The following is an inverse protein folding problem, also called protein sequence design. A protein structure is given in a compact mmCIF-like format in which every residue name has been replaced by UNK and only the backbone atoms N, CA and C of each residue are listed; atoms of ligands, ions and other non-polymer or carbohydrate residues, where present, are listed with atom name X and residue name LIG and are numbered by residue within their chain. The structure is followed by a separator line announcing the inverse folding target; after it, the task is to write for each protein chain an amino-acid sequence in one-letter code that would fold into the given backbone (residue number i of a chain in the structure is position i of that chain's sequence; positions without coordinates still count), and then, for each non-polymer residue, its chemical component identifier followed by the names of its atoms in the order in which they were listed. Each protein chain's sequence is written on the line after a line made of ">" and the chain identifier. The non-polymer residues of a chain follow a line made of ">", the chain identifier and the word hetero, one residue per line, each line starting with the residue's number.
data_IF_518659040451
#
_entry.id   IF_518659040451
#
_cell.length_a   1.000
_cell.length_b   1.000
_cell.length_c   1.000
_cell.angle_alpha   90.00
_cell.angle_beta   90.00
_cell.angle_gamma   90.00
#
_symmetry.space_group_name_H-M   'P 1'
#
loop_
_entity.id
_entity.type
_entity.pdbx_description
1 polymer ?
#
# COMPACT_ATOMS: atom_id res chain seq x y z
N UNK A 1 -7.68 30.37 -74.22
CA UNK A 1 -6.35 30.45 -74.19
C UNK A 1 -5.74 31.60 -73.17
N UNK A 2 -5.15 30.40 -71.91
CA UNK A 2 -4.29 30.62 -70.86
C UNK A 2 -5.14 30.59 -68.92
N UNK A 3 -6.02 29.59 -68.15
CA UNK A 3 -4.65 29.59 -67.18
C UNK A 3 -4.40 30.75 -66.07
N UNK A 4 -4.67 30.68 -64.82
CA UNK A 4 -3.92 29.95 -63.46
C UNK A 4 -4.89 30.34 -62.19
N UNK A 5 -5.80 29.82 -62.14
CA UNK A 5 -5.26 29.18 -60.33
C UNK A 5 -5.23 29.48 -59.45
N UNK A 6 -5.89 30.32 -58.45
CA UNK A 6 -6.43 30.66 -57.25
C UNK A 6 -6.70 29.69 -56.25
N UNK A 7 -5.97 28.60 -56.04
CA UNK A 7 -6.21 27.93 -54.63
C UNK A 7 -5.78 27.99 -53.80
N UNK A 8 -6.56 28.48 -52.49
CA UNK A 8 -5.76 29.13 -51.39
C UNK A 8 -5.42 28.21 -50.82
N UNK A 9 -3.95 27.70 -50.51
CA UNK A 9 -3.77 26.87 -49.75
C UNK A 9 -2.89 27.14 -48.34
N UNK A 10 -3.97 27.26 -47.36
CA UNK A 10 -3.92 27.88 -45.92
C UNK A 10 -2.54 26.84 -45.61
N UNK A 11 -1.42 26.80 -45.45
CA UNK A 11 -0.19 26.39 -44.79
C UNK A 11 -0.38 26.52 -43.67
N UNK A 12 -1.44 25.59 -42.69
CA UNK A 12 -1.41 25.96 -41.33
C UNK A 12 0.08 24.88 -40.71
N UNK A 13 0.92 25.89 -40.67
CA UNK A 13 1.89 25.61 -39.37
C UNK A 13 1.99 24.63 -38.55
N UNK A 14 1.55 23.46 -38.60
CA UNK A 14 1.25 23.15 -36.62
C UNK A 14 2.84 23.34 -36.18
N UNK A 15 3.52 24.26 -35.61
CA UNK A 15 4.22 24.60 -34.11
C UNK A 15 3.95 23.32 -33.34
N UNK A 16 4.23 22.19 -33.15
CA UNK A 16 4.15 21.04 -32.38
C UNK A 16 5.56 21.69 -31.24
N UNK A 17 4.99 22.42 -30.45
CA UNK A 17 5.38 22.96 -29.42
C UNK A 17 5.68 21.40 -28.27
N UNK A 18 7.09 20.75 -28.52
CA UNK A 18 7.17 20.05 -27.86
C UNK A 18 7.86 20.26 -26.26
N UNK A 19 6.91 19.48 -25.46
CA UNK A 19 6.48 20.03 -23.90
C UNK A 19 7.67 19.26 -23.68
N UNK A 20 8.94 19.38 -23.47
CA UNK A 20 9.95 19.11 -22.73
C UNK A 20 9.48 18.35 -21.22
N UNK A 21 8.85 17.62 -20.83
CA UNK A 21 8.19 17.73 -19.65
C UNK A 21 9.71 17.14 -18.95
N UNK A 22 10.53 18.05 -18.18
CA UNK A 22 11.94 18.12 -17.64
C UNK A 22 11.00 17.25 -16.31
N UNK A 23 11.47 16.33 -15.92
CA UNK A 23 10.79 14.94 -14.74
C UNK A 23 12.23 16.05 -14.04
N UNK A 24 11.76 17.06 -13.05
CA UNK A 24 12.36 17.41 -12.22
C UNK A 24 13.41 16.20 -10.95
N UNK A 25 13.88 16.04 -10.98
CA UNK A 25 14.48 15.28 -9.80
C UNK A 25 14.13 16.14 -8.71
N UNK A 26 13.70 15.04 -7.56
CA UNK A 26 13.50 15.83 -6.53
C UNK A 26 14.27 16.61 -5.44
N UNK A 27 13.88 17.81 -5.58
CA UNK A 27 15.50 18.66 -4.50
C UNK A 27 15.92 18.15 -3.30
N UNK A 28 16.71 17.65 -2.93
CA UNK A 28 17.04 16.80 -1.82
C UNK A 28 17.63 17.76 -0.73
N UNK A 29 17.28 18.11 0.25
CA UNK A 29 17.57 18.55 1.54
C UNK A 29 17.95 17.55 3.04
N UNK A 30 19.23 17.92 3.38
CA UNK A 30 20.06 17.41 4.21
C UNK A 30 20.62 18.23 4.87
N UNK A 31 19.55 17.70 6.34
CA UNK A 31 20.32 18.54 7.62
C UNK A 31 21.20 17.31 8.52
N UNK A 32 22.67 17.98 8.74
CA UNK A 32 23.31 17.47 9.79
C UNK A 32 23.16 17.67 10.88
N UNK A 33 22.99 16.81 12.02
CA UNK A 33 22.55 16.80 13.06
C UNK A 33 24.21 16.26 13.98
N UNK A 34 24.76 17.04 14.18
CA UNK A 34 25.95 17.40 14.82
C UNK A 34 25.91 17.01 16.40
N UNK A 35 26.69 15.49 17.06
CA UNK A 35 26.76 15.83 18.34
C UNK A 35 28.06 16.52 19.34
N UNK A 36 27.66 17.64 19.59
CA UNK A 36 29.05 18.57 20.83
C UNK A 36 28.65 18.50 22.23
N UNK A 37 27.91 16.88 22.32
CA UNK A 37 27.97 16.87 23.77
C UNK A 37 29.08 16.24 24.53
N UNK A 38 29.54 16.46 25.95
CA UNK A 38 31.02 16.27 26.29
C UNK A 38 31.63 15.36 25.82
N UNK A 39 31.01 13.89 25.64
CA UNK A 39 31.27 12.46 25.47
C UNK A 39 32.80 12.68 24.01
N UNK A 40 31.82 13.94 23.42
CA UNK A 40 32.63 13.55 21.70
C UNK A 40 33.55 14.09 22.10
N UNK A 41 34.72 14.48 23.28
CA UNK A 41 35.99 14.62 23.98
C UNK A 41 36.61 13.03 23.78
N UNK A 42 36.16 12.33 23.77
CA UNK A 42 36.61 10.89 23.89
C UNK A 42 37.60 10.80 22.75
N UNK A 43 38.73 9.51 22.91
CA UNK A 43 39.50 9.18 21.62
C UNK A 43 38.83 8.54 20.77
N UNK A 44 38.79 8.55 19.27
CA UNK A 44 38.54 7.41 18.47
C UNK A 44 40.00 6.91 17.77
N UNK A 45 40.50 6.28 18.60
CA UNK A 45 41.70 5.48 17.82
C UNK A 45 43.00 6.05 18.96
N UNK A 46 43.24 7.33 17.61
CA UNK A 46 44.34 8.07 18.14
C UNK A 46 44.02 10.10 18.19
N UNK A 47 42.84 10.43 17.98
CA UNK A 47 42.24 11.40 17.20
C UNK A 47 41.02 11.77 18.84
N UNK A 48 40.81 12.93 18.74
CA UNK A 48 39.51 13.04 19.15
C UNK A 48 38.10 12.97 18.61
N UNK A 49 37.36 12.44 18.88
CA UNK A 49 36.18 11.68 18.42
C UNK A 49 35.55 12.74 17.69
N UNK A 50 34.94 14.40 18.25
CA UNK A 50 34.86 15.70 17.57
C UNK A 50 35.55 16.15 16.32
N UNK A 51 36.82 15.47 16.46
CA UNK A 51 37.76 16.43 15.12
C UNK A 51 37.33 15.12 13.83
N UNK A 52 37.42 14.47 14.39
CA UNK A 52 36.92 13.16 13.36
C UNK A 52 35.68 13.62 12.69
N UNK A 53 34.87 14.07 13.63
CA UNK A 53 33.20 13.84 13.22
C UNK A 53 33.19 15.29 12.32
N UNK A 54 33.85 16.55 12.94
CA UNK A 54 34.03 18.01 12.08
C UNK A 54 34.75 17.49 10.50
N UNK A 55 35.86 16.53 10.38
CA UNK A 55 36.62 16.50 9.57
C UNK A 55 35.66 15.46 8.08
N UNK A 56 34.84 14.73 8.85
CA UNK A 56 33.99 13.75 8.02
C UNK A 56 32.86 14.68 7.70
N UNK A 57 32.42 16.07 8.44
CA UNK A 57 31.33 16.26 7.82
C UNK A 57 31.73 17.73 6.66
N UNK A 58 33.38 18.08 6.54
CA UNK A 58 33.74 18.65 5.88
C UNK A 58 33.83 18.13 4.62
N UNK A 59 34.19 16.89 4.42
CA UNK A 59 34.50 16.25 3.22
C UNK A 59 32.95 15.33 2.56
N UNK A 60 32.03 15.51 3.91
CA UNK A 60 30.65 15.47 2.95
C UNK A 60 29.91 16.65 2.49
N UNK A 61 30.24 17.58 2.98
CA UNK A 61 29.82 19.38 2.75
C UNK A 61 29.88 19.60 1.74
N UNK A 62 31.72 19.14 1.35
CA UNK A 62 32.61 18.82 0.22
C UNK A 62 32.03 18.88 -1.23
N UNK A 63 31.58 17.64 -0.94
CA UNK A 63 31.17 16.63 -1.82
C UNK A 63 29.82 16.81 -2.39
N UNK A 64 28.85 17.10 -1.48
CA UNK A 64 27.36 17.55 -1.86
C UNK A 64 27.28 18.59 -2.28
N UNK A 65 27.98 19.60 -2.02
CA UNK A 65 28.12 20.69 -2.26
C UNK A 65 28.36 21.23 -4.01
N UNK A 66 28.37 20.32 -4.78
CA UNK A 66 29.08 20.16 -5.93
C UNK A 66 27.30 19.91 -6.51
N UNK A 67 26.42 18.86 -6.49
CA UNK A 67 25.20 19.02 -6.58
C UNK A 67 24.11 20.11 -6.30
N UNK A 68 23.68 20.82 -7.16
CA UNK A 68 23.18 22.12 -7.71
C UNK A 68 21.11 21.80 -6.73
N UNK A 69 20.79 20.06 -6.71
CA UNK A 69 19.59 20.01 -6.43
C UNK A 69 19.81 19.31 -5.18
N UNK A 70 20.79 19.76 -4.25
CA UNK A 70 20.98 19.51 -2.69
C UNK A 70 21.06 21.12 -1.97
N UNK A 71 20.18 20.83 -1.23
CA UNK A 71 20.39 21.88 0.16
C UNK A 71 20.55 21.07 1.25
N UNK A 72 21.71 22.02 2.05
CA UNK A 72 21.86 21.86 3.29
C UNK A 72 21.54 22.18 4.41
N UNK A 73 21.89 22.15 5.48
CA UNK A 73 21.88 22.39 6.76
C UNK A 73 22.66 22.03 8.31
N UNK A 74 22.87 22.93 9.11
CA UNK A 74 23.71 22.30 10.31
C UNK A 74 22.85 22.70 11.23
N UNK A 75 22.37 21.88 12.35
CA UNK A 75 22.60 21.53 13.66
C UNK A 75 23.48 21.29 14.71
N UNK A 76 23.26 21.76 15.64
CA UNK A 76 24.15 21.04 16.56
C UNK A 76 23.22 21.01 18.26
N UNK A 77 23.99 19.88 18.69
CA UNK A 77 23.63 19.65 20.32
C UNK A 77 24.65 19.16 21.19
N UNK A 78 23.98 19.89 22.28
CA UNK A 78 25.08 19.59 23.51
C UNK A 78 26.82 20.23 23.78
N UNK A 79 26.52 21.06 22.67
CA UNK A 79 27.58 22.40 22.57
C UNK A 79 27.59 23.60 23.30
N UNK A 80 26.58 24.11 23.53
CA UNK A 80 26.39 25.19 24.44
C UNK A 80 26.29 25.28 25.93
N UNK A 81 25.81 24.22 26.82
CA UNK A 81 25.45 24.24 27.87
C UNK A 81 26.44 23.68 28.51
N UNK A 82 27.04 24.11 29.95
CA UNK A 82 28.20 23.02 30.06
C UNK A 82 27.34 21.85 30.85
N UNK A 83 27.88 20.27 30.96
CA UNK A 83 27.56 19.23 31.08
C UNK A 83 26.36 19.53 32.54
N UNK A 84 27.46 20.29 33.57
CA UNK A 84 27.07 20.52 35.23
C UNK A 84 25.49 20.73 34.74
N UNK A 85 24.96 21.57 33.73
CA UNK A 85 23.74 22.05 34.05
C UNK A 85 22.41 21.19 33.81
N UNK A 86 23.13 19.88 33.01
CA UNK A 86 22.03 18.91 32.08
C UNK A 86 20.96 19.10 31.36
N UNK A 87 21.18 20.10 30.40
CA UNK A 87 20.53 20.99 29.55
C UNK A 87 19.87 19.89 28.33
N UNK A 88 18.73 19.71 29.26
CA UNK A 88 18.12 18.55 28.19
C UNK A 88 17.77 19.06 26.57
N UNK A 89 17.57 20.34 26.65
CA UNK A 89 16.77 21.22 25.02
C UNK A 89 18.23 22.01 24.90
N UNK A 90 19.43 21.74 24.89
CA UNK A 90 20.44 22.17 24.18
C UNK A 90 20.43 21.49 22.84
N UNK A 91 19.76 22.47 21.99
CA UNK A 91 19.95 21.87 20.09
C UNK A 91 19.86 23.12 20.19
N UNK A 92 20.74 23.51 18.59
CA UNK A 92 20.61 24.65 17.92
C UNK A 92 21.02 24.52 16.45
N UNK A 93 19.90 25.46 15.96
CA UNK A 93 20.34 25.15 14.50
C UNK A 93 21.19 26.26 14.01
N UNK A 94 22.24 25.84 13.44
CA UNK A 94 23.79 26.25 13.67
C UNK A 94 23.72 27.11 12.16
N UNK A 95 23.19 26.25 10.92
CA UNK A 95 23.00 26.95 9.69
C UNK A 95 22.14 26.35 9.00
N UNK A 96 20.95 27.64 8.99
CA UNK A 96 19.80 26.96 8.17
C UNK A 96 19.51 26.72 6.24
N UNK A 97 18.88 26.20 6.31
CA UNK A 97 18.55 25.57 4.69
C UNK A 97 18.94 26.92 4.10
N UNK A 98 19.64 27.05 3.29
CA UNK A 98 20.24 27.72 2.32
C UNK A 98 21.30 27.83 0.52
N UNK A 99 20.89 28.54 -0.19
CA UNK A 99 21.76 28.15 -1.19
C UNK A 99 23.20 28.23 -1.14
N UNK A 100 23.90 28.08 -1.52
CA UNK A 100 25.58 27.61 -1.27
C UNK A 100 25.64 28.40 -0.01
N UNK A 101 25.43 27.47 0.73
CA UNK A 101 25.51 27.63 2.32
C UNK A 101 27.13 26.68 2.95
N UNK A 102 27.39 25.69 1.58
CA UNK A 102 28.71 25.28 2.50
C UNK A 102 29.90 25.88 3.10
N UNK A 103 30.56 27.21 2.60
CA UNK A 103 31.22 28.04 3.36
C UNK A 103 30.60 27.93 4.82
N UNK A 104 29.64 28.63 5.19
CA UNK A 104 29.25 28.82 5.97
C UNK A 104 28.88 27.60 7.51
N UNK A 105 28.52 26.04 6.96
CA UNK A 105 28.49 25.29 7.54
C UNK A 105 29.86 24.91 7.55
N UNK A 106 30.88 24.68 6.94
CA UNK A 106 32.33 24.37 7.33
C UNK A 106 33.27 25.39 8.14
N UNK A 107 32.82 27.02 8.34
CA UNK A 107 33.37 28.11 9.16
C UNK A 107 32.92 27.33 10.62
N UNK A 108 31.71 27.35 10.56
CA UNK A 108 30.73 27.04 11.81
C UNK A 108 31.05 26.00 12.75
N UNK A 109 31.15 24.23 11.94
CA UNK A 109 31.77 23.44 12.35
C UNK A 109 32.95 23.58 12.90
N UNK A 110 34.02 24.50 12.49
CA UNK A 110 35.18 24.81 13.51
C UNK A 110 35.05 25.47 14.50
N UNK A 111 34.10 25.84 14.65
CA UNK A 111 33.78 26.67 15.96
C UNK A 111 33.48 25.62 17.15
N UNK A 112 32.50 24.46 16.70
CA UNK A 112 31.64 23.87 17.70
C UNK A 112 33.18 22.85 18.35
N UNK A 113 32.36 23.29 20.05
CA UNK A 113 33.63 22.66 20.83
C UNK A 113 32.44 20.89 21.96
N UNK A 114 33.15 20.64 22.14
CA UNK A 114 32.02 19.43 23.01
C UNK A 114 31.87 20.41 24.34
N UNK A 115 30.93 20.08 25.20
CA UNK A 115 30.39 20.39 26.19
C UNK A 115 30.05 19.66 27.18
N UNK A 116 27.93 19.52 26.83
CA UNK A 116 26.80 19.56 27.46
C UNK A 116 26.27 17.79 27.72
N UNK A 117 25.02 17.71 27.43
CA UNK A 117 24.75 16.07 27.72
C UNK A 117 24.55 16.22 26.28
N UNK A 118 23.33 15.04 26.34
CA UNK A 118 23.09 14.09 25.03
C UNK A 118 21.68 14.27 24.64
N UNK A 119 20.90 14.98 24.43
CA UNK A 119 19.43 15.13 23.93
C UNK A 119 19.17 14.73 22.78
N UNK A 120 19.59 13.53 21.96
CA UNK A 120 19.39 12.98 20.69
C UNK A 120 18.17 13.34 20.51
N UNK A 121 17.21 12.72 21.40
CA UNK A 121 14.92 12.33 20.86
C UNK A 121 14.56 14.11 20.87
N UNK A 122 15.10 14.88 21.73
CA UNK A 122 14.86 16.50 21.78
C UNK A 122 15.28 16.81 20.32
N UNK A 123 16.23 16.78 20.25
CA UNK A 123 17.33 17.39 18.67
C UNK A 123 16.56 16.90 17.76
N UNK A 124 16.40 15.81 17.30
CA UNK A 124 15.40 15.35 16.56
C UNK A 124 13.93 15.45 15.85
N UNK A 125 13.63 15.90 17.53
CA UNK A 125 11.91 16.05 17.38
C UNK A 125 12.04 17.70 16.81
N UNK A 126 13.18 19.04 17.28
CA UNK A 126 12.96 19.96 16.50
C UNK A 126 13.66 20.23 15.00
N UNK A 127 14.38 19.57 15.05
CA UNK A 127 15.32 19.18 13.58
C UNK A 127 13.73 18.90 12.46
N UNK A 128 13.15 18.28 12.76
CA UNK A 128 12.31 18.09 11.91
C UNK A 128 11.55 19.26 11.67
N UNK A 129 11.29 20.69 12.41
CA UNK A 129 10.78 21.65 12.17
C UNK A 129 12.22 22.67 10.96
N UNK A 130 13.16 22.12 11.09
CA UNK A 130 14.22 22.96 10.24
C UNK A 130 13.93 23.00 9.01
N UNK A 131 12.99 21.55 8.38
CA UNK A 131 13.28 21.59 7.16
C UNK A 131 11.97 22.50 6.66
N UNK A 132 12.39 23.67 5.18
CA UNK A 132 10.93 24.04 4.29
C UNK A 132 9.77 23.48 4.31
N UNK A 133 8.54 23.38 4.44
CA UNK A 133 7.67 23.10 3.72
C UNK A 133 7.89 23.72 1.85
N UNK A 134 8.09 21.93 1.65
CA UNK A 134 7.74 22.45 -0.33
C UNK A 134 7.26 20.51 -0.73
N UNK A 135 6.49 20.65 -1.72
CA UNK A 135 6.06 19.25 -2.09
C UNK A 135 7.13 18.80 -3.23
N UNK A 136 6.86 17.78 -2.98
CA UNK A 136 8.64 17.19 -4.04
C UNK A 136 9.97 17.08 -3.60
N UNK A 137 9.98 17.33 -2.18
CA UNK A 137 11.33 17.32 -1.48
C UNK A 137 11.62 15.69 -0.85
N UNK A 138 13.36 15.45 -0.77
CA UNK A 138 13.48 14.45 -0.26
C UNK A 138 13.91 15.22 1.09
N UNK A 139 13.64 14.89 2.11
CA UNK A 139 14.32 15.13 3.64
C UNK A 139 15.20 14.11 4.33
N UNK A 140 16.52 14.76 4.33
CA UNK A 140 17.16 13.25 5.16
C UNK A 140 17.73 14.31 6.70
N UNK A 141 17.85 13.68 7.80
CA UNK A 141 18.57 14.55 8.60
C UNK A 141 19.89 12.71 9.12
N UNK A 142 20.79 13.72 8.85
CA UNK A 142 22.41 13.00 9.14
C UNK A 142 22.69 13.02 10.58
N UNK A 143 22.35 11.99 11.26
CA UNK A 143 22.63 11.92 12.88
C UNK A 143 24.29 11.50 13.04
N UNK A 144 24.77 12.54 13.58
CA UNK A 144 26.49 12.03 13.97
C UNK A 144 26.68 11.94 15.71
N UNK A 145 26.49 10.89 16.07
CA UNK A 145 26.71 10.82 17.56
C UNK A 145 27.91 9.66 18.15
N UNK A 146 27.84 9.80 19.00
CA UNK A 146 29.06 8.88 20.06
C UNK A 146 28.30 8.14 21.23
N UNK A 147 27.30 8.46 21.19
CA UNK A 147 26.76 8.11 23.02
C UNK A 147 25.26 7.79 22.95
N UNK A 148 24.62 7.65 23.70
CA UNK A 148 23.19 7.10 24.59
C UNK A 148 22.93 8.29 24.70
N UNK A 149 21.47 8.42 24.71
CA UNK A 149 20.35 9.30 24.96
C UNK A 149 20.39 9.10 26.42
N UNK A 150 21.09 10.93 27.10
CA UNK A 150 21.28 11.09 28.38
C UNK A 150 19.95 11.72 29.13
N UNK A 151 19.15 12.36 28.21
CA UNK A 151 17.80 12.60 28.76
C UNK A 151 16.30 12.45 29.01
N UNK A 152 16.50 10.60 28.68
CA UNK A 152 15.39 9.48 28.67
C UNK A 152 14.42 10.24 27.61
N UNK A 153 14.71 10.70 26.77
CA UNK A 153 14.10 10.49 25.60
C UNK A 153 13.65 9.26 24.60
N UNK A 154 13.31 8.78 23.86
CA UNK A 154 13.13 7.68 23.01
C UNK A 154 13.31 7.88 21.71
N UNK A 155 14.48 7.68 21.23
CA UNK A 155 15.36 8.17 19.67
C UNK A 155 13.93 7.33 18.34
N UNK A 156 13.76 5.96 19.04
CA UNK A 156 13.03 5.53 18.04
C UNK A 156 11.41 6.10 17.47
N UNK A 157 10.68 6.36 18.81
CA UNK A 157 9.66 6.91 18.74
C UNK A 157 9.73 8.20 17.93
N UNK A 158 10.77 9.29 18.17
CA UNK A 158 10.49 10.02 17.44
C UNK A 158 11.04 9.78 16.24
N UNK A 159 11.71 8.90 15.47
CA UNK A 159 12.55 8.05 14.44
C UNK A 159 10.91 7.80 13.35
N UNK A 160 10.18 7.04 13.95
CA UNK A 160 8.62 6.90 13.55
C UNK A 160 7.86 7.78 13.33
N UNK A 161 8.00 9.21 13.92
CA UNK A 161 7.40 10.00 13.96
C UNK A 161 7.95 11.23 12.54
N UNK A 162 9.31 10.88 12.64
CA UNK A 162 9.90 12.01 11.34
C UNK A 162 9.54 10.97 10.04
N UNK A 163 9.53 9.58 10.10
CA UNK A 163 9.16 8.97 8.93
C UNK A 163 8.12 8.95 8.09
N UNK A 164 6.91 9.42 9.22
CA UNK A 164 5.20 9.95 8.99
C UNK A 164 5.15 10.86 8.19
N UNK A 165 6.39 12.27 8.58
CA UNK A 165 6.85 13.13 7.96
C UNK A 165 7.33 13.35 7.08
N UNK A 166 7.71 12.20 6.00
CA UNK A 166 8.73 12.06 4.70
C UNK A 166 10.10 12.36 5.26
N UNK A 167 10.81 12.15 6.42
CA UNK A 167 11.73 12.63 6.74
C UNK A 167 12.82 11.40 6.95
N UNK A 168 13.48 11.28 6.74
CA UNK A 168 14.57 9.96 6.51
C UNK A 168 16.12 10.40 7.35
N UNK A 169 16.20 9.43 8.69
CA UNK A 169 16.64 9.75 9.66
C UNK A 169 18.17 8.28 9.28
N UNK A 170 19.05 9.05 9.09
CA UNK A 170 20.56 8.22 9.07
C UNK A 170 21.57 8.26 10.51
N UNK A 171 21.29 7.48 10.77
CA UNK A 171 22.24 7.64 12.53
C UNK A 171 23.75 6.93 11.89
N UNK A 172 24.74 7.50 12.11
CA UNK A 172 26.12 7.33 12.12
C UNK A 172 26.50 7.62 13.38
N UNK A 173 27.42 6.86 13.91
CA UNK A 173 27.99 6.28 15.32
C UNK A 173 29.53 6.36 15.43
N UNK A 174 29.96 7.12 15.80
CA UNK A 174 31.46 7.06 16.17
C UNK A 174 31.97 6.41 17.44
N UNK A 175 32.65 5.50 17.24
CA UNK A 175 33.11 4.99 18.84
C UNK A 175 34.34 3.53 18.56
N UNK A 176 35.22 3.09 18.45
CA UNK A 176 35.44 2.00 19.01
C UNK A 176 34.62 1.27 20.27
N UNK A 177 33.91 -0.13 19.68
CA UNK A 177 33.58 -0.65 21.11
C UNK A 177 32.33 -0.30 21.09
N UNK A 178 30.93 -1.31 20.03
CA UNK A 178 29.67 -0.73 20.34
C UNK A 178 29.30 -1.49 21.62
N UNK A 179 28.26 -0.28 21.98
CA UNK A 179 27.46 -0.54 22.99
C UNK A 179 26.31 -1.06 22.77
N UNK A 180 25.71 -2.22 23.13
CA UNK A 180 24.54 -2.93 22.44
C UNK A 180 23.98 -2.14 22.88
N UNK A 181 23.51 -1.38 23.99
CA UNK A 181 22.41 -0.38 24.61
C UNK A 181 22.26 0.98 23.31
N UNK A 182 23.51 1.44 22.45
CA UNK A 182 23.41 2.06 21.83
C UNK A 182 22.28 1.66 20.38
N UNK A 183 23.32 0.66 19.82
CA UNK A 183 22.35 -0.20 18.59
C UNK A 183 20.97 -0.18 19.15
N UNK A 184 20.34 -0.76 20.12
CA UNK A 184 18.86 -1.03 20.45
C UNK A 184 18.05 0.58 20.79
N UNK A 185 18.65 1.30 21.10
CA UNK A 185 17.67 2.31 21.18
C UNK A 185 18.14 3.15 19.81
N UNK A 186 18.73 2.82 18.72
CA UNK A 186 18.53 3.33 17.58
C UNK A 186 18.09 2.26 16.29
N UNK A 187 18.15 1.28 16.67
CA UNK A 187 17.84 -0.12 15.18
C UNK A 187 16.54 0.56 14.55
N UNK A 188 15.61 0.81 15.96
CA UNK A 188 14.00 1.54 15.18
C UNK A 188 14.59 2.70 13.93
N UNK A 189 15.48 3.16 14.11
CA UNK A 189 15.99 4.92 13.20
C UNK A 189 16.74 4.34 12.08
N UNK A 190 16.49 3.16 11.45
CA UNK A 190 17.08 2.38 10.42
C UNK A 190 18.80 2.02 10.45
N UNK A 191 19.43 1.62 9.08
CA UNK A 191 20.51 1.15 9.31
C UNK A 191 21.50 2.40 9.80
N UNK A 192 22.24 1.76 11.07
CA UNK A 192 23.52 2.65 11.42
C UNK A 192 24.75 2.48 10.88
N UNK A 193 25.46 3.38 10.83
CA UNK A 193 27.39 3.01 10.15
C UNK A 193 27.86 3.42 11.17
N UNK A 194 28.49 2.10 11.65
CA UNK A 194 28.98 2.09 12.30
C UNK A 194 30.50 1.90 11.75
N UNK A 195 31.56 3.31 12.23
CA UNK A 195 32.78 3.54 12.01
C UNK A 195 34.02 2.93 12.84
N UNK A 196 34.32 1.31 12.79
CA UNK A 196 35.83 1.00 13.77
C UNK A 196 36.95 1.45 13.09
N UNK A 197 36.75 2.03 12.02
CA UNK A 197 38.87 2.55 11.54
C UNK A 197 38.30 3.51 10.39
N UNK A 198 39.36 4.27 9.97
CA UNK A 198 39.59 5.54 8.91
C UNK A 198 39.04 4.96 7.37
N UNK A 199 39.52 3.41 7.46
CA UNK A 199 38.59 3.22 5.71
C UNK A 199 37.40 2.62 5.49
N UNK A 200 36.72 2.19 6.99
CA UNK A 200 35.37 1.91 7.17
C UNK A 200 34.43 3.32 7.21
N UNK A 201 35.15 3.97 7.79
CA UNK A 201 34.50 5.50 7.62
C UNK A 201 34.24 6.07 6.34
N UNK A 202 35.42 5.90 5.14
CA UNK A 202 35.54 6.48 4.24
C UNK A 202 34.41 5.82 3.19
N UNK A 203 34.42 4.06 3.32
CA UNK A 203 33.57 3.48 2.67
C UNK A 203 31.92 3.81 3.00
N UNK A 204 31.65 4.19 4.04
CA UNK A 204 30.33 4.42 4.82
C UNK A 204 29.91 6.07 4.30
N UNK A 205 31.20 6.72 4.07
CA UNK A 205 30.93 8.21 3.67
C UNK A 205 30.30 7.94 2.11
N UNK A 206 31.20 7.12 1.46
CA UNK A 206 30.40 7.10 -0.03
C UNK A 206 29.17 6.26 -0.24
N UNK A 207 28.78 5.76 0.64
CA UNK A 207 27.55 5.24 0.71
C UNK A 207 26.67 5.96 1.17
N UNK A 208 26.86 7.09 1.95
CA UNK A 208 25.65 8.17 2.28
C UNK A 208 25.89 9.30 0.98
N UNK A 209 26.86 9.16 0.81
CA UNK A 209 26.66 10.42 -0.57
C UNK A 209 25.98 9.77 -1.70
N UNK A 210 26.04 8.49 -2.30
CA UNK A 210 25.92 7.54 -3.14
C UNK A 210 24.00 7.51 -2.67
N UNK A 211 23.99 7.24 -1.40
CA UNK A 211 22.36 7.56 -1.54
C UNK A 211 21.94 8.66 -0.90
N UNK A 212 22.08 9.81 -0.78
CA UNK A 212 22.01 11.30 -0.81
C UNK A 212 21.61 11.70 -2.08
N UNK A 213 22.58 10.67 -2.94
CA UNK A 213 22.63 12.10 -4.49
C UNK A 213 22.59 10.65 -5.79
N UNK A 214 22.11 9.44 -5.31
CA UNK A 214 21.83 8.58 -6.38
C UNK A 214 19.92 8.14 -5.46
N UNK A 215 19.04 8.19 -6.98
CA UNK A 215 18.18 7.91 -6.75
C UNK A 215 18.09 6.33 -6.86
N UNK A 216 17.86 5.93 -6.07
CA UNK A 216 17.35 4.50 -5.68
C UNK A 216 15.68 4.20 -6.16
N UNK A 217 15.04 3.55 -6.95
CA UNK A 217 14.35 3.69 -7.85
C UNK A 217 13.67 2.30 -8.30
N UNK A 218 12.46 1.71 -7.88
CA UNK A 218 12.00 0.62 -8.44
C UNK A 218 10.57 1.54 -9.16
N UNK A 219 10.33 -0.33 -9.79
CA UNK A 219 8.96 -0.29 -10.66
C UNK A 219 8.22 -1.80 -10.38
N UNK A 220 7.23 -1.56 -10.18
CA UNK A 220 6.63 -2.94 -10.21
C UNK A 220 6.05 -3.17 -11.13
N UNK A 221 6.52 -4.35 -12.02
CA UNK A 221 5.45 -5.37 -13.14
C UNK A 221 4.56 -5.94 -13.25
N UNK A 222 3.39 -5.72 -13.15
CA UNK A 222 2.31 -6.77 -12.67
C UNK A 222 2.17 -7.71 -14.31
N UNK A 223 2.51 -9.17 -14.18
CA UNK A 223 2.89 -9.63 -15.17
C UNK A 223 1.36 -10.40 -15.69
N UNK A 224 1.17 -10.48 -17.07
CA UNK A 224 0.15 -11.09 -17.22
C UNK A 224 0.40 -12.57 -17.04
N UNK A 225 -0.58 -13.11 -18.29
CA UNK A 225 -0.71 -15.08 -18.05
C UNK A 225 0.62 -14.89 -19.11
N UNK A 226 1.00 -14.05 -19.98
CA UNK A 226 2.13 -14.14 -21.02
C UNK A 226 3.55 -13.40 -20.66
N UNK A 227 3.47 -13.54 -18.89
CA UNK A 227 4.55 -12.85 -18.34
C UNK A 227 4.78 -11.17 -18.89
N UNK A 228 4.00 -11.01 -19.25
CA UNK A 228 4.25 -9.38 -19.81
C UNK A 228 3.77 -8.17 -18.74
N UNK A 229 4.04 -7.10 -18.49
CA UNK A 229 4.10 -6.26 -17.32
C UNK A 229 2.79 -5.54 -18.38
N UNK A 230 1.44 -5.45 -18.33
CA UNK A 230 0.32 -5.54 -19.31
C UNK A 230 -0.58 -5.39 -17.58
N UNK A 231 -1.03 -5.75 -16.79
CA UNK A 231 -1.41 -5.26 -15.25
C UNK A 231 -1.29 -4.49 -14.21
N UNK A 232 -2.76 -3.71 -14.43
CA UNK A 232 -2.45 -2.82 -13.94
C UNK A 232 -3.97 -2.07 -12.94
N UNK A 233 -3.94 -0.77 -11.76
CA UNK A 233 -5.28 -0.88 -11.39
C UNK A 233 -5.58 -1.60 -10.27
N UNK A 234 -4.47 -1.91 -9.90
CA UNK A 234 -4.64 -2.70 -8.17
C UNK A 234 -3.45 -2.00 -7.20
N UNK A 235 -4.39 -2.06 -5.92
CA UNK A 235 -3.53 -1.24 -4.53
C UNK A 235 -2.64 -2.38 -4.54
N UNK A 236 -1.33 -1.55 -3.93
CA UNK A 236 -0.43 -2.27 -3.47
C UNK A 236 0.69 -2.18 -2.29
N UNK A 237 0.17 -2.83 -1.31
CA UNK A 237 1.20 -2.51 -0.23
C UNK A 237 2.33 -3.37 0.04
N UNK A 238 3.52 -2.36 0.41
CA UNK A 238 4.62 -2.95 1.24
C UNK A 238 4.88 -2.98 2.44
N UNK A 239 5.36 -3.53 3.13
CA UNK A 239 5.59 -4.21 4.55
C UNK A 239 7.09 -4.70 4.52
N UNK A 240 7.37 -3.72 5.68
CA UNK A 240 8.95 -4.02 6.47
C UNK A 240 8.75 -5.85 6.63
N UNK A 241 10.08 -6.40 5.99
CA UNK A 241 9.67 -7.60 5.83
C UNK A 241 9.94 -8.45 7.26
N UNK A 242 10.55 -8.11 8.57
CA UNK A 242 10.25 -8.50 9.80
C UNK A 242 9.44 -7.99 10.67
N UNK A 243 8.95 -6.93 11.32
CA UNK A 243 8.03 -6.26 11.88
C UNK A 243 6.93 -6.35 11.43
N UNK A 244 6.28 -6.31 9.87
CA UNK A 244 5.21 -6.31 9.51
C UNK A 244 5.11 -4.99 8.71
N UNK A 245 5.59 -3.89 9.43
CA UNK A 245 4.97 -2.64 8.69
C UNK A 245 4.55 -1.74 7.74
N UNK A 246 3.53 -1.12 7.85
CA UNK A 246 3.32 -0.99 6.34
C UNK A 246 3.77 0.15 6.21
N UNK A 247 4.92 0.59 4.74
CA UNK A 247 5.82 1.50 4.83
C UNK A 247 5.43 2.04 3.60
N UNK A 248 4.39 1.73 2.66
CA UNK A 248 4.01 1.83 1.37
C UNK A 248 2.89 1.53 0.94
N UNK A 249 2.03 2.20 0.23
CA UNK A 249 0.43 1.95 -0.18
C UNK A 249 0.37 2.62 -1.95
N UNK A 250 0.43 2.16 -2.66
CA UNK A 250 0.51 2.95 -3.92
C UNK A 250 -0.43 2.38 -4.36
N UNK A 251 -1.14 2.71 -5.58
CA UNK A 251 -2.12 2.37 -6.69
C UNK A 251 -1.16 1.75 -8.06
N UNK A 252 -1.62 0.93 -8.45
CA UNK A 252 -0.38 0.75 -9.71
C UNK A 252 -1.07 1.19 -11.06
N UNK A 253 -0.20 1.64 -11.33
CA UNK A 253 -0.78 2.36 -12.57
C UNK A 253 0.06 2.32 -14.21
N UNK A 254 -0.22 2.50 -14.95
CA UNK A 254 0.59 2.30 -16.49
C UNK A 254 0.37 3.55 -16.77
N UNK A 255 1.51 4.38 -17.61
CA UNK A 255 1.52 5.66 -18.45
C UNK A 255 1.52 4.94 -19.88
N UNK A 256 1.04 6.44 -20.35
CA UNK A 256 0.59 6.42 -21.78
C UNK A 256 1.89 6.00 -22.86
N UNK A 257 2.69 5.10 -22.10
CA UNK A 257 3.97 4.06 -23.12
C UNK A 257 3.18 2.52 -22.59
N UNK A 258 2.45 2.23 -21.75
CA UNK A 258 2.64 0.80 -21.39
C UNK A 258 3.04 0.39 -20.27
N UNK A 259 4.08 1.56 -19.64
CA UNK A 259 5.19 1.31 -18.50
C UNK A 259 4.66 1.59 -17.19
N UNK A 260 5.03 0.61 -15.91
CA UNK A 260 4.90 1.27 -14.50
C UNK A 260 5.74 2.57 -14.46
N UNK A 261 4.89 3.16 -13.09
CA UNK A 261 5.24 4.24 -12.54
C UNK A 261 6.71 4.23 -11.82
N UNK A 262 7.63 4.82 -11.83
CA UNK A 262 9.14 4.98 -10.70
C UNK A 262 8.66 5.27 -9.89
N UNK A 263 8.43 4.26 -8.55
CA UNK A 263 8.98 4.41 -7.24
C UNK A 263 10.07 4.56 -6.63
N UNK A 264 9.87 5.92 -5.66
CA UNK A 264 10.88 6.06 -4.91
C UNK A 264 10.89 5.78 -3.16
N UNK A 265 11.40 4.50 -3.13
CA UNK A 265 10.88 3.50 -1.74
C UNK A 265 12.69 3.21 -1.49
N UNK A 266 12.64 3.22 0.13
CA UNK A 266 13.84 3.16 1.30
C UNK A 266 14.88 1.59 0.48
N UNK A 267 15.95 1.98 -0.11
CA UNK A 267 16.75 0.54 -0.87
C UNK A 267 17.38 -0.20 0.57
N UNK A 268 17.10 0.10 1.97
CA UNK A 268 18.01 -0.25 2.93
C UNK A 268 17.45 -1.39 3.97
N UNK A 269 15.69 -1.85 3.53
CA UNK A 269 14.89 -2.17 3.95
C UNK A 269 14.80 -3.58 3.27
N UNK A 270 14.29 -4.95 3.33
CA UNK A 270 13.48 -6.06 2.86
C UNK A 270 12.18 -5.37 3.00
N UNK A 271 11.22 -5.54 1.88
CA UNK A 271 10.05 -5.80 2.08
C UNK A 271 9.17 -7.11 1.42
N UNK A 272 7.88 -6.94 2.00
CA UNK A 272 7.16 -8.00 1.32
C UNK A 272 6.33 -7.21 0.58
N UNK A 273 5.82 -7.49 -0.54
CA UNK A 273 4.75 -6.98 -1.31
C UNK A 273 3.12 -7.59 -1.77
N UNK A 274 2.28 -7.03 -0.66
CA UNK A 274 1.39 -7.48 -0.96
C UNK A 274 0.46 -6.81 -2.42
N UNK A 275 -0.14 -7.09 -3.38
CA UNK A 275 -0.65 -7.18 -4.32
C UNK A 275 -2.48 -7.66 -4.14
N UNK A 276 -3.36 -6.33 -3.92
CA UNK A 276 -4.67 -7.03 -3.89
C UNK A 276 -5.44 -7.07 -4.89
N UNK A 277 -5.09 -8.07 -5.46
CA UNK A 277 -5.74 -8.58 -6.26
C UNK A 277 -7.27 -9.56 -5.92
N UNK A 278 -7.88 -10.10 -6.51
CA UNK A 278 -8.87 -11.46 -5.82
C UNK A 278 -8.50 -12.73 -6.54
N UNK A 279 -8.10 -13.30 -5.88
CA UNK A 279 -7.76 -13.02 -4.39
C UNK A 279 -5.94 -12.59 -4.36
N UNK A 280 -5.45 -11.99 -3.17
CA UNK A 280 -4.79 -11.11 -2.98
C UNK A 280 -3.20 -11.80 -3.41
N UNK A 281 -2.29 -11.43 -4.09
CA UNK A 281 -0.87 -12.33 -4.46
C UNK A 281 0.43 -11.45 -3.55
N UNK A 282 0.97 -12.14 -3.11
CA UNK A 282 2.49 -11.38 -2.14
C UNK A 282 3.63 -11.95 -3.03
N UNK A 283 4.39 -11.64 -2.85
CA UNK A 283 6.20 -11.66 -2.81
C UNK A 283 6.83 -11.30 -1.64
N UNK A 284 7.69 -12.08 -1.00
CA UNK A 284 8.06 -11.89 -0.06
C UNK A 284 9.62 -11.52 -0.30
N UNK A 285 10.07 -11.13 0.84
CA UNK A 285 11.92 -10.76 1.01
C UNK A 285 12.47 -10.23 -0.19
N UNK A 286 11.71 -9.01 -0.98
CA UNK A 286 12.37 -8.08 -1.82
C UNK A 286 13.19 -7.06 -1.38
N UNK A 287 14.74 -7.40 -1.51
CA UNK A 287 15.76 -6.38 -1.59
C UNK A 287 16.27 -5.92 -2.78
N UNK A 288 16.42 -4.14 -2.62
CA UNK A 288 16.65 -3.32 -3.44
C UNK A 288 18.08 -2.81 -3.88
N UNK A 289 18.44 -3.17 -4.65
CA UNK A 289 20.11 -2.63 -5.23
C UNK A 289 19.91 -1.05 -5.33
N UNK A 290 20.97 -0.72 -4.13
CA UNK A 290 21.39 0.75 -3.94
C UNK A 290 21.88 2.01 -5.47
N UNK A 291 21.45 2.73 -5.91
CA UNK A 291 21.81 3.18 -6.67
C UNK A 291 21.08 3.13 -7.89
N UNK A 292 20.60 1.82 -7.88
CA UNK A 292 19.96 1.55 -9.26
C UNK A 292 18.46 1.70 -9.62
N UNK A 293 17.64 1.48 -10.56
CA UNK A 293 16.58 1.18 -10.51
C UNK A 293 16.46 -0.34 -10.60
N UNK A 294 15.28 -0.59 -10.13
CA UNK A 294 15.20 -2.18 -9.02
C UNK A 294 13.77 -2.55 -9.98
N UNK A 295 13.05 -3.36 -10.55
CA UNK A 295 12.54 -4.49 -11.37
C UNK A 295 12.03 -5.36 -10.36
N UNK A 296 10.64 -5.21 -9.56
CA UNK A 296 9.98 -6.11 -9.28
C UNK A 296 8.80 -6.81 -10.18
N UNK A 297 9.19 -8.05 -10.23
CA UNK A 297 7.81 -8.61 -11.13
C UNK A 297 7.00 -9.46 -10.21
N UNK A 298 5.76 -9.46 -10.22
CA UNK A 298 4.74 -10.38 -9.74
C UNK A 298 4.15 -10.72 -10.33
N UNK A 299 3.87 -12.11 -10.72
CA UNK A 299 2.58 -12.69 -11.56
C UNK A 299 0.86 -12.40 -11.02
N UNK A 300 0.52 -11.31 -11.92
CA UNK A 300 -0.37 -11.11 -11.39
C UNK A 300 -1.91 -10.83 -12.02
N UNK A 301 -1.89 -12.13 -13.59
CA UNK A 301 -2.75 -12.49 -14.35
C UNK A 301 -4.24 -12.38 -14.28
N UNK A 302 -5.43 -11.14 -14.62
CA UNK A 302 -6.74 -10.66 -14.50
C UNK A 302 -7.68 -11.14 -15.36
N UNK A 303 -8.43 -11.64 -15.15
CA UNK A 303 -9.80 -11.42 -15.96
C UNK A 303 -11.03 -11.01 -15.48
N UNK A 304 -12.08 -10.71 -16.26
CA UNK A 304 -13.42 -10.16 -15.43
C UNK A 304 -14.68 -11.22 -15.45
N UNK A 305 -15.06 -11.29 -14.10
CA UNK A 305 -16.49 -11.89 -14.03
C UNK A 305 -17.55 -10.87 -13.81
N UNK A 306 -18.24 -11.33 -14.79
CA UNK A 306 -19.33 -10.22 -15.09
C UNK A 306 -21.01 -10.96 -14.51
N UNK A 307 -21.78 -10.74 -13.34
CA UNK A 307 -22.64 -11.44 -13.02
C UNK A 307 -24.04 -10.55 -13.44
N UNK A 308 -25.35 -11.64 -14.59
CA UNK A 308 -25.80 -10.72 -15.08
C UNK A 308 -27.40 -11.38 -14.71
N UNK A 309 -28.43 -10.60 -14.08
CA UNK A 309 -29.69 -11.15 -13.95
C UNK A 309 -30.23 -10.32 -15.32
N UNK A 310 -31.04 -11.75 -16.21
CA UNK A 310 -31.81 -11.20 -17.22
C UNK A 310 -33.12 -10.18 -16.85
N UNK A 311 -33.20 -9.41 -17.40
CA UNK A 311 -34.55 -8.79 -17.23
C UNK A 311 -34.63 -8.08 -16.26
N UNK A 312 -36.00 -7.63 -15.23
CA UNK A 312 -35.96 -6.47 -14.72
C UNK A 312 -35.69 -7.22 -12.99
N UNK A 313 -34.39 -6.97 -12.38
CA UNK A 313 -35.14 -7.97 -11.37
C UNK A 313 -35.94 -7.74 -9.69
N UNK A 314 -36.06 -8.54 -9.41
CA UNK A 314 -36.80 -8.04 -7.83
C UNK A 314 -36.36 -8.45 -6.90
N UNK A 315 -34.97 -8.89 -6.91
CA UNK A 315 -34.62 -9.08 -6.12
C UNK A 315 -33.52 -7.90 -5.29
N UNK A 316 -33.69 -8.05 -3.75
CA UNK A 316 -33.43 -6.84 -3.26
C UNK A 316 -31.90 -6.79 -3.85
N UNK A 317 -31.38 -7.72 -3.53
CA UNK A 317 -29.66 -8.19 -3.94
C UNK A 317 -29.31 -9.35 -3.62
N UNK A 318 -29.26 -10.08 -4.96
CA UNK A 318 -28.72 -11.48 -5.45
C UNK A 318 -26.76 -11.41 -5.47
N UNK A 319 -26.27 -12.26 -4.55
CA UNK A 319 -25.06 -11.79 -4.71
C UNK A 319 -24.70 -13.73 -5.19
N UNK A 320 -23.83 -13.66 -5.39
CA UNK A 320 -22.70 -14.84 -5.69
C UNK A 320 -21.79 -15.23 -4.76
N UNK A 321 -21.59 -16.41 -4.35
CA UNK A 321 -20.35 -16.24 -3.41
C UNK A 321 -19.45 -17.13 -4.45
N UNK A 322 -18.11 -16.40 -4.73
CA UNK A 322 -16.84 -16.89 -5.24
C UNK A 322 -15.72 -17.64 -4.61
N UNK A 323 -15.64 -19.24 -5.17
CA UNK A 323 -14.90 -19.70 -4.64
C UNK A 323 -13.61 -20.14 -5.79
N UNK A 324 -12.46 -20.52 -5.26
CA UNK A 324 -11.19 -21.19 -5.85
C UNK A 324 -12.26 -23.10 -6.30
N UNK A 325 -11.81 -23.20 -7.51
CA UNK A 325 -12.65 -24.28 -7.90
C UNK A 325 -12.03 -25.61 -6.93
N UNK A 326 -13.04 -26.57 -6.57
CA UNK A 326 -12.60 -27.20 -5.59
C UNK A 326 -12.28 -26.95 -4.43
N UNK A 327 -12.35 -25.72 -3.63
CA UNK A 327 -11.81 -24.92 -2.52
C UNK A 327 -13.41 -24.82 -1.48
N UNK A 328 -13.01 -24.57 -0.42
CA UNK A 328 -13.96 -24.25 0.44
C UNK A 328 -13.84 -22.42 0.83
N UNK A 329 -13.20 -22.35 0.58
CA UNK A 329 -12.72 -20.69 1.21
C UNK A 329 -13.01 -19.58 0.04
N UNK A 330 -13.91 -18.89 1.08
CA UNK A 330 -14.36 -17.70 -0.22
C UNK A 330 -13.25 -16.57 -0.46
N UNK A 331 -13.24 -16.65 -1.79
CA UNK A 331 -12.52 -15.73 -2.24
C UNK A 331 -13.47 -13.82 -2.18
N UNK A 332 -14.46 -14.30 -2.66
CA UNK A 332 -15.52 -13.08 -3.17
C UNK A 332 -16.64 -13.00 -2.59
N UNK A 333 -17.41 -12.33 -2.37
CA UNK A 333 -19.18 -12.08 -2.84
C UNK A 333 -19.67 -11.17 -3.70
N UNK A 334 -19.78 -11.18 -4.55
CA UNK A 334 -20.06 -10.67 -5.88
C UNK A 334 -21.12 -10.03 -5.61
N UNK A 335 -21.84 -9.15 -6.02
CA UNK A 335 -23.31 -8.66 -6.52
C UNK A 335 -23.45 -9.31 -7.58
N UNK A 336 -24.68 -9.25 -8.00
CA UNK A 336 -25.42 -8.98 -9.33
C UNK A 336 -25.22 -8.04 -10.49
N UNK A 337 -25.53 -7.85 -11.37
CA UNK A 337 -25.46 -6.29 -12.29
C UNK A 337 -24.19 -5.54 -11.81
N UNK A 338 -22.59 -6.83 -11.62
CA UNK A 338 -21.62 -5.73 -11.47
C UNK A 338 -20.12 -6.34 -12.59
N UNK A 339 -19.45 -5.75 -12.63
CA UNK A 339 -18.06 -6.57 -13.21
C UNK A 339 -17.00 -6.23 -12.35
N UNK A 340 -16.31 -7.24 -11.99
CA UNK A 340 -15.86 -7.55 -10.93
C UNK A 340 -14.08 -8.31 -11.96
N UNK A 341 -13.17 -7.89 -11.39
CA UNK A 341 -11.72 -8.35 -11.66
C UNK A 341 -11.61 -9.84 -10.90
N UNK A 342 -10.88 -10.47 -11.42
CA UNK A 342 -10.29 -11.65 -10.43
C UNK A 342 -8.84 -12.14 -11.35
N UNK A 343 -8.08 -12.89 -10.24
CA UNK A 343 -6.64 -13.78 -10.98
C UNK A 343 -7.74 -14.62 -12.25
N UNK A 344 -6.88 -14.81 -13.23
CA UNK A 344 -7.12 -15.73 -13.80
C UNK A 344 -6.67 -17.58 -13.43
N UNK A 345 -7.85 -18.32 -13.25
CA UNK A 345 -8.51 -19.24 -12.73
C UNK A 345 -9.40 -19.89 -13.02
N UNK A 346 -9.56 -21.17 -11.90
CA UNK A 346 -11.17 -21.59 -11.94
C UNK A 346 -11.65 -21.55 -11.13
N UNK A 347 -13.09 -21.17 -11.21
CA UNK A 347 -14.02 -21.15 -9.85
C UNK A 347 -15.25 -21.51 -9.42
N UNK A 348 -15.77 -21.69 -8.65
CA UNK A 348 -16.99 -21.95 -7.98
C UNK A 348 -17.82 -21.16 -7.83
N UNK A 349 -18.96 -21.10 -8.12
CA UNK A 349 -20.14 -19.63 -7.59
C UNK A 349 -21.37 -20.69 -7.39
N UNK A 350 -21.28 -19.95 -5.80
CA UNK A 350 -22.91 -20.36 -5.12
C UNK A 350 -23.76 -19.26 -5.10
N UNK A 351 -24.86 -19.18 -6.12
CA UNK A 351 -25.80 -18.00 -6.02
C UNK A 351 -26.61 -18.16 -5.08
N UNK A 352 -26.94 -17.41 -4.58
CA UNK A 352 -27.44 -17.11 -3.34
C UNK A 352 -29.37 -17.35 -3.66
N UNK A 353 -29.86 -17.55 -4.53
CA UNK A 353 -31.44 -17.35 -5.05
C UNK A 353 -31.59 -18.80 -4.14
N UNK A 354 -33.42 -18.54 -4.76
CA UNK A 354 -33.89 -19.69 -4.46
C UNK A 354 -34.52 -20.20 -5.80
N UNK A 355 -34.23 -21.62 -5.53
CA UNK A 355 -33.55 -22.46 -5.02
C UNK A 355 -31.42 -21.52 -5.17
N UNK A 356 -30.82 -22.48 -4.37
CA UNK A 356 -29.54 -21.66 -4.51
C UNK A 356 -29.00 -22.43 -6.14
N UNK A 357 -28.29 -21.72 -6.77
CA UNK A 357 -27.79 -22.06 -8.21
C UNK A 357 -26.17 -22.32 -8.24
N UNK A 358 -25.48 -23.50 -8.09
CA UNK A 358 -24.46 -23.91 -8.32
C UNK A 358 -23.54 -23.72 -9.25
N UNK A 359 -22.76 -23.12 -9.73
CA UNK A 359 -22.41 -23.13 -11.35
C UNK A 359 -20.93 -23.50 -11.01
N UNK A 360 -20.56 -24.49 -11.45
CA UNK A 360 -18.86 -25.32 -11.14
C UNK A 360 -17.66 -24.98 -12.43
N UNK A 361 -16.57 -24.80 -11.94
CA UNK A 361 -15.93 -24.83 -13.34
C UNK A 361 -15.55 -23.52 -13.88
N UNK A 362 -15.81 -22.50 -13.38
CA UNK A 362 -16.25 -21.49 -14.26
C UNK A 362 -14.54 -20.94 -14.38
N UNK A 363 -14.04 -20.69 -15.75
CA UNK A 363 -12.62 -20.35 -16.21
C UNK A 363 -12.69 -18.81 -16.32
N UNK A 364 -11.96 -17.89 -16.33
CA UNK A 364 -11.81 -16.50 -15.83
C UNK A 364 -10.40 -16.60 -16.55
N UNK A 365 -10.29 -16.08 -17.67
CA UNK A 365 -9.42 -15.69 -19.24
C UNK A 365 -8.40 -14.40 -19.03
N UNK A 366 -7.12 -14.90 -19.09
CA UNK A 366 -6.38 -13.19 -19.05
C UNK A 366 -7.41 -12.49 -19.99
N UNK A 367 -7.42 -11.12 -19.36
CA UNK A 367 -8.08 -9.84 -20.44
C UNK A 367 -9.48 -10.11 -21.17
N UNK A 368 -10.18 -11.15 -20.33
CA UNK A 368 -11.36 -11.33 -20.90
C UNK A 368 -12.39 -11.23 -19.87
N UNK A 369 -13.91 -11.38 -20.16
CA UNK A 369 -14.97 -11.07 -19.84
C UNK A 369 -15.54 -12.66 -19.77
N UNK A 370 -15.71 -13.06 -18.44
CA UNK A 370 -16.84 -14.33 -18.59
C UNK A 370 -17.95 -14.14 -17.88
N UNK A 371 -18.97 -14.20 -18.61
CA UNK A 371 -20.33 -13.65 -17.94
C UNK A 371 -21.09 -15.15 -17.34
N UNK A 372 -21.59 -14.76 -16.37
CA UNK A 372 -22.44 -15.49 -15.81
C UNK A 372 -23.60 -15.08 -15.81
N UNK A 373 -25.02 -15.74 -16.32
CA UNK A 373 -26.81 -15.42 -16.49
C UNK A 373 -27.20 -15.97 -15.75
N UNK A 374 -28.16 -15.33 -14.80
CA UNK A 374 -28.86 -16.14 -14.22
C UNK A 374 -30.62 -15.64 -14.42
N UNK A 375 -31.75 -16.14 -14.98
CA UNK A 375 -33.12 -15.91 -15.64
C UNK A 375 -33.91 -15.04 -13.89
N UNK A 376 -34.58 -13.68 -14.51
CA UNK A 376 -35.31 -13.27 -14.08
C UNK A 376 -36.15 -14.58 -12.90
N UNK A 377 -36.09 -13.49 -11.82
CA UNK A 377 -37.03 -14.43 -10.88
C UNK A 377 -38.29 -14.15 -11.18
N UNK A 378 -39.56 -15.27 -10.09
CA UNK A 378 -41.09 -14.48 -10.68
C UNK A 378 -40.87 -14.43 -8.78
N UNK A 379 -42.49 -13.82 -8.47
CA UNK A 379 -42.70 -13.67 -7.20
C UNK A 379 -43.98 -14.21 -6.82
N UNK A 380 -43.90 -14.98 -5.53
CA UNK A 380 -44.71 -15.81 -4.61
C UNK A 380 -45.15 -14.82 -3.92
N UNK A 381 -46.40 -14.75 -3.69
CA UNK A 381 -47.41 -14.13 -2.65
C UNK A 381 -48.22 -15.35 -1.97
N UNK A 382 -47.95 -16.06 -0.66
CA UNK A 382 -48.94 -17.35 0.00
C UNK A 382 -49.40 -16.72 0.92
N UNK A 383 -50.84 -16.70 0.96
CA UNK A 383 -51.89 -16.39 2.25
C UNK A 383 -52.35 -18.13 2.63
N UNK A 384 -52.46 -17.40 3.64
CA UNK A 384 -53.26 -18.42 4.72
C UNK A 384 -54.40 -17.79 5.75
N UNK A 385 -55.17 -17.83 6.02
CA UNK A 385 -56.16 -17.44 6.90
C UNK A 385 -55.39 -17.90 8.71
N UNK A 386 -54.58 -19.27 8.99
CA UNK A 386 -54.55 -19.59 10.29
C UNK A 386 -52.39 -20.01 9.65
N UNK A 387 -52.04 -19.71 10.95
CA UNK A 387 -50.89 -19.85 10.94
C UNK A 387 -50.50 -21.56 10.42
N UNK A 388 -49.02 -21.69 9.12
CA UNK A 388 -49.11 -22.82 8.82
C UNK A 388 -47.18 -22.91 9.04
N UNK A 389 -47.39 -24.47 8.90
CA UNK A 389 -45.81 -24.96 8.75
C UNK A 389 -45.68 -25.55 7.69
N UNK A 390 -44.58 -25.10 6.90
CA UNK A 390 -44.62 -26.25 5.22
C UNK A 390 -43.05 -26.05 5.00
N UNK A 391 -42.86 -26.55 4.15
CA UNK A 391 -41.59 -26.85 3.47
C UNK A 391 -41.84 -26.48 1.53
N UNK A 392 -41.18 -26.06 0.74
CA UNK A 392 -41.43 -25.61 -0.81
C UNK A 392 -39.86 -26.46 -1.12
N UNK A 393 -40.63 -27.39 -1.84
CA UNK A 393 -39.31 -28.29 -2.56
C UNK A 393 -39.66 -28.14 -3.87
N UNK A 394 -38.51 -28.42 -5.08
CA UNK A 394 -38.15 -28.37 -5.91
C UNK A 394 -37.99 -29.83 -6.90
N UNK A 395 -38.78 -30.36 -7.69
CA UNK A 395 -37.90 -31.50 -8.17
C UNK A 395 -37.01 -31.24 -9.43
N UNK A 396 -36.22 -32.42 -9.30
CA UNK A 396 -35.02 -32.18 -9.86
C UNK A 396 -34.32 -34.22 -9.97
N UNK A 397 -34.74 -34.15 -11.52
CA UNK A 397 -34.86 -35.94 -11.54
C UNK A 397 -35.03 -37.00 -11.11
N UNK A 398 -36.52 -36.53 -10.48
CA UNK A 398 -37.46 -37.45 -10.01
C UNK A 398 -37.77 -37.24 -8.75
N UNK A 399 -36.44 -36.36 -8.06
CA UNK A 399 -36.34 -36.62 -6.28
C UNK A 399 -36.84 -34.96 -6.10
N UNK A 400 -37.13 -34.69 -4.53
CA UNK A 400 -37.64 -33.59 -4.03
C UNK A 400 -36.52 -33.23 -3.39
N UNK A 401 -36.00 -32.08 -3.59
CA UNK A 401 -34.64 -31.37 -3.19
C UNK A 401 -35.64 -29.66 -2.02
N UNK A 402 -35.21 -29.90 -0.98
CA UNK A 402 -36.01 -28.73 0.33
C UNK A 402 -34.97 -27.30 -0.65
N UNK A 403 -35.83 -26.35 -0.65
CA UNK A 403 -35.36 -25.26 -1.25
C UNK A 403 -35.87 -24.03 -0.08
N UNK A 404 -37.16 -24.09 0.58
CA UNK A 404 -36.95 -23.10 1.58
C UNK A 404 -38.27 -23.54 2.83
N UNK A 405 -38.47 -23.12 4.13
CA UNK A 405 -39.33 -23.20 5.18
C UNK A 405 -40.34 -22.45 4.75
N UNK A 406 -41.74 -22.29 5.07
CA UNK A 406 -42.82 -21.19 5.25
C UNK A 406 -42.76 -21.07 6.46
N UNK A 407 -42.39 -19.49 6.96
CA UNK A 407 -42.48 -18.47 8.42
C UNK A 407 -43.81 -19.01 9.25
N UNK A 408 -43.98 -19.60 10.11
CA UNK A 408 -44.98 -20.43 10.99
C UNK A 408 -45.76 -18.98 11.54
N UNK A 409 -45.07 -17.48 11.30
CA UNK A 409 -45.72 -16.35 12.22
C UNK A 409 -46.26 -15.80 11.26
N UNK A 410 -46.09 -15.71 9.95
CA UNK A 410 -46.88 -14.92 9.20
C UNK A 410 -47.81 -15.83 8.33
N UNK A 411 -49.24 -14.81 8.26
CA UNK A 411 -50.37 -15.18 7.29
C UNK A 411 -50.34 -14.93 6.03
N UNK A 412 -49.17 -13.74 5.43
CA UNK A 412 -48.55 -13.41 4.05
C UNK A 412 -47.56 -13.75 3.90
N UNK A 413 -46.68 -14.00 3.36
CA UNK A 413 -45.30 -14.53 2.46
C UNK A 413 -45.28 -14.49 1.19
N UNK A 414 -44.15 -13.19 0.88
CA UNK A 414 -43.74 -12.95 -0.63
C UNK A 414 -42.07 -13.73 -0.32
N UNK A 415 -42.06 -14.48 -1.27
CA UNK A 415 -40.62 -15.18 -1.88
C UNK A 415 -40.08 -14.74 -2.77
N UNK A 416 -38.97 -14.41 -3.18
CA UNK A 416 -39.07 -14.57 -4.89
C UNK A 416 -37.54 -15.64 -5.21
N UNK A 417 -38.45 -16.04 -6.19
CA UNK A 417 -37.45 -17.80 -6.44
C UNK A 417 -37.27 -17.57 -7.96
N UNK A 418 -36.15 -18.63 -8.47
CA UNK A 418 -36.04 -18.50 -9.88
C UNK A 418 -37.35 -19.66 -10.16
N UNK A 419 -37.22 -19.37 -11.51
CA UNK A 419 -38.18 -20.40 -12.80
C UNK A 419 -38.11 -21.57 -12.51
N UNK A 420 -39.12 -21.82 -12.16
CA UNK A 420 -39.30 -24.01 -12.46
C UNK A 420 -40.38 -24.20 -11.80
N UNK A 421 -40.91 -25.72 -11.57
CA UNK A 421 -41.78 -26.25 -10.89
C UNK A 421 -41.77 -26.70 -9.40
N UNK A 422 -42.27 -26.92 -8.51
CA UNK A 422 -42.47 -26.90 -6.71
C UNK A 422 -44.00 -27.83 -6.52
N UNK A 423 -42.98 -28.23 -5.23
CA UNK A 423 -44.14 -28.82 -4.73
C UNK A 423 -43.93 -28.33 -2.89
N UNK A 424 -45.38 -27.22 -2.46
CA UNK A 424 -45.48 -27.00 -1.13
C UNK A 424 -46.25 -28.01 -0.52
N UNK A 425 -45.50 -28.68 0.68
CA UNK A 425 -45.93 -29.42 1.60
C UNK A 425 -46.12 -28.72 2.84
N UNK A 426 -47.76 -28.63 3.41
CA UNK A 426 -47.78 -27.76 4.04
C UNK A 426 -49.16 -28.66 5.01
N UNK A 427 -48.86 -28.21 6.26
CA UNK A 427 -50.14 -28.30 7.30
C UNK A 427 -50.65 -26.80 8.47
N UNK A 428 -51.67 -27.00 8.78
CA UNK A 428 -52.37 -25.97 10.06
C UNK A 428 -50.92 -25.92 11.29
N UNK A 429 -51.12 -25.44 11.77
CA UNK A 429 -49.51 -25.23 13.15
C UNK A 429 -49.69 -26.36 13.99
N UNK A 430 -51.26 -26.11 14.40
CA UNK A 430 -51.94 -26.50 15.58
C UNK A 430 -52.43 -28.01 14.76
N UNK A 431 -52.42 -28.77 13.67
CA UNK A 431 -52.75 -30.28 13.41
C UNK A 431 -51.79 -31.09 13.97
N UNK A 432 -51.91 -32.33 14.92
CA UNK A 432 -51.33 -32.76 15.25
C UNK A 432 -51.04 -34.38 14.69
N UNK A 433 -51.35 -34.19 13.80
CA UNK A 433 -51.18 -35.56 12.67
C UNK A 433 -50.68 -35.61 11.00
N UNK A 434 -50.07 -36.24 10.71
CA UNK A 434 -49.23 -36.25 9.80
C UNK A 434 -50.36 -36.20 8.60
N UNK A 435 -51.66 -36.83 8.78
CA UNK A 435 -52.53 -36.81 8.05
C UNK A 435 -52.93 -35.75 7.18
N UNK A 436 -52.93 -34.81 8.15
CA UNK A 436 -53.20 -33.24 7.58
C UNK A 436 -52.34 -32.22 6.55
N UNK A 437 -50.99 -33.12 6.20
CA UNK A 437 -50.33 -32.23 5.69
C UNK A 437 -51.45 -32.62 4.13
N UNK A 438 -50.80 -31.48 2.84
CA UNK A 438 -51.11 -31.18 2.14
C UNK A 438 -50.39 -30.68 1.28
N UNK A 439 -50.72 -31.14 -0.03
CA UNK A 439 -49.42 -30.77 -1.17
C UNK A 439 -50.28 -30.31 -2.14
N UNK A 440 -49.30 -28.88 -2.82
CA UNK A 440 -49.42 -28.01 -3.84
C UNK A 440 -48.40 -27.68 -4.90
N UNK A 441 -48.39 -28.42 -6.06
CA UNK A 441 -47.68 -27.99 -7.33
C UNK A 441 -48.10 -26.38 -7.65
N UNK A 442 -47.39 -25.50 -8.23
CA UNK A 442 -47.29 -24.91 -9.17
C UNK A 442 -46.10 -24.63 -9.52
N UNK A 443 -45.83 -24.06 -10.61
CA UNK A 443 -45.36 -23.22 -10.99
C UNK A 443 -44.91 -21.65 -11.01
N UNK A 444 -43.38 -21.49 -11.24
CA UNK A 444 -42.68 -20.15 -11.46
C UNK A 444 -42.32 -19.67 -12.46
N UNK A 445 -42.63 -18.90 -12.97
CA UNK A 445 -42.30 -18.39 -14.65
C UNK A 445 -41.85 -16.93 -14.35
N UNK A 446 -40.33 -16.78 -14.85
CA UNK A 446 -39.93 -15.22 -15.40
C UNK A 446 -40.40 -14.15 -15.24
N UNK A 447 -40.36 -13.27 -14.09
CA UNK A 447 -40.80 -11.92 -14.42
C UNK A 447 -42.45 -12.11 -14.22
N UNK A 448 -42.87 -13.02 -13.74
CA UNK A 448 -44.90 -13.23 -13.47
C UNK A 448 -44.93 -13.07 -11.49
N UNK A 449 -46.22 -12.85 -11.05
CA UNK A 449 -46.32 -12.59 -9.72
C UNK A 449 -47.38 -13.78 -10.11
N UNK A 450 -47.57 -14.66 -8.98
CA UNK A 450 -48.30 -16.07 -8.66
C UNK A 450 -48.88 -15.63 -7.23
N UNK A 451 -50.23 -15.80 -6.87
CA UNK A 451 -50.77 -15.85 -5.42
C UNK A 451 -51.28 -17.70 -5.31
N UNK A 452 -50.57 -17.80 -4.17
CA UNK A 452 -51.10 -19.23 -3.40
C UNK A 452 -51.76 -19.46 -1.98
N UNK A 453 -53.10 -19.31 -2.32
CA UNK A 453 -54.03 -19.81 -1.45
C UNK A 453 -54.04 -20.99 -0.80
N UNK A 454 -54.01 -20.89 0.62
CA UNK A 454 -53.86 -22.07 1.82
C UNK A 454 -54.98 -22.07 2.56
N UNK A 455 -55.56 -23.26 2.23
CA UNK A 455 -56.97 -23.67 3.14
C UNK A 455 -56.58 -24.44 4.25
#
# INVERSE_FOLDING_TARGET
>A
MKLISKTLIILLLLITTQSNVFSQNPKTRILFLLDGSGSMWGLFEKEVKIDVAKRLLTKLVDSISQNKEVEMALRAYGHVSPKVKQDCKDTRLEVPFGPDNKDQIIARLKEIRPKGTTPIAYSLSVAANDFPRANNVRNIIILITDGIEECGGDPCQVSLSLQKRGIMLKPFIIGLGINEDLISQLDCAGNFFNATDENSFEKILNVVISNALNNTTAQVNLLDSYGKATETDVDMTFYESKKGMIMYNFYHTLNDAGLPDTLFIDPFMNYNLVVHTLPPVTKENISLNHGKHNIIAVNAPQGYLNLVIKGITQYKNLIAVVKKAGGTETVYAQEFNTLQKYLVGRYDLEILSLPRIYVKDVEIKQSSTTTIEVEQPGKIVIYSSTPMIGSIFRTVNGKLEWVTNLDDKLLTQVLIMQPGTYILSYRRKNARSTFYTNDKEFVVSSGTSLSINLK
#
